data_IF_836631650127
#
_entry.id   IF_836631650127
#
_cell.length_a   1.000
_cell.length_b   1.000
_cell.length_c   1.000
_cell.angle_alpha   90.00
_cell.angle_beta   90.00
_cell.angle_gamma   90.00
#
_symmetry.space_group_name_H-M   'P 1'
#
loop_
_entity.id
_entity.type
_entity.pdbx_description
1 polymer ?
#
# COMPACT_ATOMS: atom_id res chain seq x y z
N UNK A 1 -1.95 13.70 6.27
CA UNK A 1 -3.35 13.12 5.36
C UNK A 1 -4.04 12.44 6.98
N UNK A 2 -5.76 12.59 6.67
CA UNK A 2 -6.58 11.67 7.84
C UNK A 2 -8.33 11.35 6.97
N UNK A 3 -8.05 11.56 5.74
CA UNK A 3 -8.91 11.87 5.16
C UNK A 3 -8.80 10.53 4.00
N UNK A 4 -9.44 9.70 3.70
CA UNK A 4 -9.47 8.20 3.23
C UNK A 4 -8.94 8.20 1.86
N UNK A 5 -10.61 8.79 1.44
CA UNK A 5 -10.58 9.06 0.35
C UNK A 5 -11.13 10.94 -0.31
N UNK A 6 -9.81 11.48 0.06
CA UNK A 6 -9.75 12.96 -0.51
C UNK A 6 -9.55 13.20 -2.27
N UNK A 7 -10.63 13.45 -2.75
CA UNK A 7 -10.42 13.49 -4.59
C UNK A 7 -10.73 15.04 -4.30
N UNK A 8 -10.60 15.91 -4.11
CA UNK A 8 -10.84 17.51 -3.97
C UNK A 8 -9.45 18.14 -4.46
N UNK A 9 -8.42 17.12 -4.06
CA UNK A 9 -6.87 17.69 -4.63
C UNK A 9 -6.60 19.29 -4.49
N UNK A 10 -7.17 19.78 -3.61
CA UNK A 10 -7.42 21.62 -3.96
C UNK A 10 -6.86 22.16 -2.57
N UNK A 11 -6.06 21.80 -1.78
CA UNK A 11 -5.67 22.19 -0.99
C UNK A 11 -4.18 22.38 -1.39
N UNK A 12 -3.53 23.89 -0.41
CA UNK A 12 -2.03 23.64 -0.82
C UNK A 12 -0.96 23.35 -0.12
N UNK A 13 -0.08 22.24 -0.78
CA UNK A 13 0.72 21.35 -0.17
C UNK A 13 2.37 22.19 0.73
N UNK A 14 2.33 22.39 1.79
CA UNK A 14 3.21 23.03 2.37
C UNK A 14 4.98 22.46 3.15
N UNK A 15 5.37 23.00 3.24
CA UNK A 15 6.79 22.32 3.84
C UNK A 15 6.36 22.16 5.22
N UNK A 16 6.74 20.96 5.54
CA UNK A 16 6.66 20.66 6.57
C UNK A 16 5.38 19.49 6.69
N UNK A 17 4.41 19.37 5.40
CA UNK A 17 3.37 18.26 5.06
C UNK A 17 3.81 16.94 4.61
N UNK A 18 3.09 15.66 4.56
CA UNK A 18 3.16 14.16 3.61
C UNK A 18 2.31 14.60 2.89
N UNK A 19 2.35 14.11 1.94
CA UNK A 19 1.58 13.96 1.08
C UNK A 19 0.88 12.65 0.31
N UNK A 20 0.12 11.80 0.45
CA UNK A 20 -0.27 10.80 0.11
C UNK A 20 -1.01 10.71 -1.56
N UNK A 21 -0.80 10.08 -1.75
CA UNK A 21 -0.57 9.69 -3.68
C UNK A 21 -1.51 8.36 -3.73
N UNK A 22 -3.22 8.47 -4.12
CA UNK A 22 -3.52 6.83 -4.29
C UNK A 22 -4.22 7.36 -6.03
N UNK A 23 -3.17 6.21 -6.72
CA UNK A 23 -3.72 6.44 -8.29
C UNK A 23 -3.61 4.72 -8.51
N UNK A 24 -4.14 4.56 -9.83
CA UNK A 24 -4.48 3.70 -10.80
C UNK A 24 -4.22 4.13 -11.86
N UNK A 25 -4.59 3.01 -13.10
CA UNK A 25 -4.34 3.23 -14.51
C UNK A 25 -5.04 2.34 -15.02
N UNK A 26 -5.92 2.53 -15.86
CA UNK A 26 -6.35 1.46 -16.75
C UNK A 26 -5.63 1.00 -17.84
N UNK A 27 -5.16 -0.46 -18.47
CA UNK A 27 -4.47 -0.46 -19.50
C UNK A 27 -4.96 -2.08 -19.96
N UNK A 28 -5.59 -2.30 -21.13
CA UNK A 28 -6.15 -3.55 -21.80
C UNK A 28 -6.82 -3.80 -20.89
N UNK A 29 -7.72 -3.50 -20.37
CA UNK A 29 -8.72 -4.25 -19.30
C UNK A 29 -8.00 -4.92 -17.99
N UNK A 30 -6.84 -4.40 -17.47
CA UNK A 30 -6.14 -4.35 -16.68
C UNK A 30 -6.06 -3.21 -15.71
N UNK A 31 -6.62 -3.15 -14.53
CA UNK A 31 -6.20 -2.09 -13.32
C UNK A 31 -4.89 -1.99 -12.48
N UNK A 32 -4.26 -1.12 -12.75
CA UNK A 32 -3.32 -0.77 -11.37
C UNK A 32 -3.85 -0.21 -10.53
N UNK A 33 -3.71 -0.05 -9.05
CA UNK A 33 -3.89 0.88 -8.21
C UNK A 33 -2.33 0.56 -7.20
N UNK A 34 -1.86 1.84 -6.84
CA UNK A 34 -0.80 2.00 -6.25
C UNK A 34 -1.09 3.02 -5.22
N UNK A 35 -0.44 3.32 -3.88
CA UNK A 35 -0.70 4.09 -3.06
C UNK A 35 0.85 4.32 -2.82
N UNK A 36 1.04 6.02 -2.23
CA UNK A 36 2.42 5.93 -1.97
C UNK A 36 2.27 7.15 -1.76
N UNK A 37 3.47 7.55 -0.44
CA UNK A 37 3.28 8.66 0.98
C UNK A 37 4.84 8.85 0.85
N UNK A 38 4.91 10.29 0.85
CA UNK A 38 6.47 10.80 0.67
C UNK A 38 6.00 12.22 1.38
N UNK A 39 7.55 12.98 1.85
CA UNK A 39 7.09 14.87 2.27
C UNK A 39 7.31 15.27 1.35
N UNK A 40 6.20 16.51 1.66
CA UNK A 40 6.44 17.46 0.28
C UNK A 40 7.87 18.15 0.02
N UNK A 41 8.83 18.55 1.35
CA UNK A 41 10.35 19.11 1.61
C UNK A 41 11.23 18.35 1.16
N UNK A 42 10.80 16.79 0.93
CA UNK A 42 11.82 15.73 0.05
C UNK A 42 12.34 14.96 1.44
N UNK A 43 12.31 15.42 2.86
CA UNK A 43 12.99 15.04 3.77
C UNK A 43 11.69 14.52 4.71
N UNK A 44 11.55 13.65 5.26
CA UNK A 44 11.02 13.33 6.81
C UNK A 44 11.20 13.96 8.01
N UNK A 45 10.56 13.99 8.36
CA UNK A 45 10.83 14.53 10.06
C UNK A 45 10.75 13.70 10.67
N UNK A 46 11.60 13.56 12.09
CA UNK A 46 11.23 12.26 13.12
C UNK A 46 9.75 11.49 13.33
N UNK A 47 8.98 12.18 13.34
CA UNK A 47 7.78 11.68 13.75
C UNK A 47 6.92 11.21 12.55
N UNK A 48 7.44 11.72 11.50
CA UNK A 48 6.79 11.66 10.49
C UNK A 48 7.36 10.18 9.75
N UNK A 49 8.66 10.01 10.03
CA UNK A 49 9.60 8.67 9.78
C UNK A 49 9.16 7.19 10.61
N UNK A 50 8.93 7.93 11.81
CA UNK A 50 7.96 6.79 12.93
C UNK A 50 6.82 6.09 12.49
N UNK A 51 5.92 7.38 12.00
CA UNK A 51 4.41 6.45 10.83
C UNK A 51 5.07 6.11 9.88
N UNK A 52 5.70 6.28 8.89
CA UNK A 52 6.05 5.82 7.74
C UNK A 52 6.63 4.45 7.92
N UNK A 53 7.97 4.37 8.60
CA UNK A 53 8.34 2.84 8.92
C UNK A 53 7.33 1.99 9.38
N UNK A 54 6.28 2.00 10.32
CA UNK A 54 5.38 1.05 11.21
C UNK A 54 4.30 0.95 10.03
N UNK A 55 4.15 1.79 9.25
CA UNK A 55 3.28 1.31 8.11
C UNK A 55 3.88 0.45 6.65
N UNK A 56 5.18 0.68 6.83
CA UNK A 56 6.36 0.16 5.24
C UNK A 56 6.45 -1.28 6.06
N UNK A 57 6.95 -1.40 7.40
CA UNK A 57 6.67 -2.55 7.82
C UNK A 57 6.03 -3.55 8.04
N UNK A 58 4.36 -2.99 8.43
CA UNK A 58 3.60 -3.60 8.29
C UNK A 58 3.02 -4.40 6.45
N UNK A 59 3.45 -3.40 5.82
CA UNK A 59 3.25 -3.37 4.11
C UNK A 59 4.28 -4.76 3.99
N UNK A 60 5.31 -4.78 4.19
CA UNK A 60 6.28 -6.03 3.98
C UNK A 60 6.14 -6.91 4.65
N UNK A 61 5.60 -7.03 5.70
CA UNK A 61 5.12 -8.48 6.41
C UNK A 61 4.22 -8.92 5.76
N UNK A 62 2.70 -7.97 4.82
CA UNK A 62 1.75 -8.72 4.12
C UNK A 62 1.86 -9.00 3.10
N UNK A 63 2.96 -8.49 2.67
CA UNK A 63 3.93 -8.96 0.95
C UNK A 63 4.75 -10.37 1.37
N UNK A 64 5.24 -10.12 2.16
CA UNK A 64 5.76 -11.57 2.76
C UNK A 64 4.76 -12.89 3.03
N UNK A 65 3.94 -12.80 3.41
CA UNK A 65 2.76 -13.70 3.67
C UNK A 65 2.24 -14.19 2.11
N UNK A 66 2.09 -13.49 1.35
CA UNK A 66 1.08 -13.51 -0.29
C UNK A 66 1.92 -14.61 -0.75
N UNK A 67 3.31 -14.86 -0.86
CA UNK A 67 4.36 -16.15 -1.25
C UNK A 67 3.82 -17.20 -0.90
N UNK A 68 3.31 -17.87 -1.83
CA UNK A 68 2.50 -19.07 -2.13
C UNK A 68 1.44 -19.77 -1.08
N UNK A 69 0.67 -19.72 -1.28
CA UNK A 69 -0.97 -20.24 -1.19
C UNK A 69 -1.38 -21.01 -2.85
N UNK A 70 -0.33 -20.45 -3.70
CA UNK A 70 -0.99 -20.78 -5.12
C UNK A 70 -0.60 -21.99 -5.90
N UNK A 71 0.61 -22.90 -4.75
CA UNK A 71 1.04 -24.05 -5.25
C UNK A 71 0.61 -25.38 -4.87
N UNK A 72 -0.53 -25.62 -5.26
CA UNK A 72 -1.38 -26.87 -4.75
C UNK A 72 -0.15 -28.05 -4.27
N UNK A 73 -1.02 -28.30 -2.58
CA UNK A 73 -0.91 -29.35 -2.43
C UNK A 73 -2.28 -29.87 -2.53
N UNK A 74 -2.63 -31.23 -3.03
CA UNK A 74 -3.74 -31.78 -3.43
C UNK A 74 -3.99 -32.89 -2.45
N UNK A 75 -4.64 -32.52 -1.22
CA UNK A 75 -5.41 -33.68 -0.88
C UNK A 75 -6.33 -34.68 -0.77
N UNK A 76 -6.82 -34.51 -2.20
CA UNK A 76 -8.32 -35.85 -2.15
C UNK A 76 -8.54 -36.61 -1.55
N UNK A 77 -8.55 -36.71 -0.38
CA UNK A 77 -8.85 -38.46 0.68
C UNK A 77 -9.71 -39.25 -0.65
N UNK A 78 -9.25 -39.73 -1.16
CA UNK A 78 -10.13 -41.09 -1.70
C UNK A 78 -10.59 -41.42 -0.41
N UNK A 79 -11.92 -42.15 -0.61
CA UNK A 79 -12.45 -43.46 0.50
C UNK A 79 -12.08 -44.51 -0.26
N UNK A 80 -11.39 -45.44 1.19
CA UNK A 80 -11.13 -46.80 0.95
C UNK A 80 -12.34 -47.37 0.92
N UNK A 81 -12.04 -48.62 -0.21
CA UNK A 81 -13.42 -49.49 -0.84
C UNK A 81 -13.49 -50.47 0.76
#
# INVERSE_FOLDING_TARGET
SCILHYIENNEVLRAGDVVLIDAGCEYGYYASDITRTFPVAGRFTPEQRAVYDVVLEANLAAIAKVVRAITGTSRMRRPSG
#
